data_IF_676848745103
#
_entry.id   IF_676848745103
#
_cell.length_a   1.000
_cell.length_b   1.000
_cell.length_c   1.000
_cell.angle_alpha   90.00
_cell.angle_beta   90.00
_cell.angle_gamma   90.00
#
_symmetry.space_group_name_H-M   'P 1'
#
loop_
_entity.id
_entity.type
_entity.pdbx_description
1 polymer ?
#
# COMPACT_ATOMS: atom_id res chain seq x y z
N UNK A 1 21.11 20.56 10.76
CA UNK A 1 21.02 19.05 9.71
C UNK A 1 19.26 19.23 10.30
N UNK A 2 18.40 20.62 11.55
CA UNK A 2 16.91 20.54 10.79
C UNK A 2 15.95 20.65 9.52
N UNK A 3 16.98 21.33 9.10
CA UNK A 3 16.39 22.06 7.53
C UNK A 3 16.19 20.36 6.28
N UNK A 4 16.99 20.05 6.73
CA UNK A 4 17.24 18.92 5.66
C UNK A 4 15.77 17.81 6.35
N UNK A 5 15.98 17.85 7.58
CA UNK A 5 15.14 16.62 7.98
C UNK A 5 13.38 16.76 7.84
N UNK A 6 13.18 17.94 7.89
CA UNK A 6 12.06 19.01 7.65
C UNK A 6 11.89 18.55 5.91
N UNK A 7 12.83 18.83 5.10
CA UNK A 7 12.58 18.68 3.42
C UNK A 7 11.93 17.65 2.92
N UNK A 8 13.36 16.33 3.67
CA UNK A 8 12.92 15.12 3.85
C UNK A 8 11.50 14.57 3.99
N UNK A 9 10.84 14.89 5.28
CA UNK A 9 9.48 14.51 6.08
C UNK A 9 8.98 15.50 4.47
N UNK A 10 8.95 16.41 4.24
CA UNK A 10 8.12 17.15 3.04
C UNK A 10 7.58 16.29 2.16
N UNK A 11 9.12 16.04 1.37
CA UNK A 11 9.39 15.42 0.02
C UNK A 11 8.94 13.61 0.21
N UNK A 12 9.37 12.83 1.32
CA UNK A 12 8.48 11.82 1.51
C UNK A 12 6.82 11.88 2.15
N UNK A 13 6.70 13.41 2.04
CA UNK A 13 5.04 13.44 2.29
C UNK A 13 4.30 13.49 0.94
N UNK A 14 4.95 13.95 -0.01
CA UNK A 14 4.30 14.21 -1.32
C UNK A 14 4.47 13.32 -2.23
N UNK A 15 5.64 12.79 -2.07
CA UNK A 15 5.75 11.49 -2.94
C UNK A 15 6.11 10.20 -1.73
N UNK A 16 4.67 9.37 -1.74
CA UNK A 16 4.58 8.30 -1.06
C UNK A 16 5.04 7.32 -1.97
N UNK A 17 6.29 6.61 -2.06
CA UNK A 17 7.26 6.00 -2.86
C UNK A 17 6.21 4.21 -3.27
N UNK A 18 5.84 4.01 -1.43
CA UNK A 18 5.30 2.82 -1.38
C UNK A 18 3.78 2.43 -1.98
N UNK A 19 3.25 3.51 -1.55
CA UNK A 19 1.63 3.56 -2.56
C UNK A 19 1.69 3.83 -3.79
N UNK A 20 2.43 4.14 -4.94
CA UNK A 20 3.30 4.22 -5.92
C UNK A 20 3.21 2.66 -6.36
N UNK A 21 4.23 2.06 -5.56
CA UNK A 21 4.70 0.60 -5.91
C UNK A 21 3.44 -0.14 -5.42
N UNK A 22 2.14 0.02 -4.71
CA UNK A 22 1.21 -0.73 -4.53
C UNK A 22 0.58 -0.43 -5.30
N UNK A 23 -0.14 0.82 -6.05
CA UNK A 23 -0.54 0.79 -7.15
C UNK A 23 -0.43 0.52 -8.32
N UNK A 24 1.59 -0.21 -8.46
CA UNK A 24 1.57 -0.47 -9.59
C UNK A 24 1.54 -2.18 -9.54
N UNK A 25 1.85 -2.55 -8.62
CA UNK A 25 1.03 -4.15 -8.61
C UNK A 25 0.09 -4.20 -8.67
N UNK A 26 -1.32 -3.86 -8.04
CA UNK A 26 -2.27 -3.61 -8.35
C UNK A 26 -2.70 -3.51 -10.15
N UNK A 27 -2.54 -2.76 -10.82
CA UNK A 27 -2.46 -2.30 -12.04
C UNK A 27 -2.26 -3.75 -12.82
N UNK A 28 -1.74 -4.32 -12.58
CA UNK A 28 -1.20 -5.72 -13.32
C UNK A 28 -2.20 -6.53 -12.87
N UNK A 29 -3.68 -6.08 -12.48
CA UNK A 29 -5.01 -7.00 -12.55
C UNK A 29 -5.15 -8.57 -11.48
N UNK A 30 -4.02 -8.69 -11.23
CA UNK A 30 -4.46 -9.27 -10.34
C UNK A 30 -4.69 -9.09 -8.81
N UNK A 31 -5.76 -10.42 -8.44
CA UNK A 31 -6.26 -9.89 -6.77
C UNK A 31 -4.65 -10.33 -5.97
N UNK A 32 -4.75 -9.13 -5.13
CA UNK A 32 -3.03 -9.73 -4.36
C UNK A 32 -3.66 -9.69 -2.78
N UNK A 33 -3.20 -10.83 -2.30
CA UNK A 33 -2.98 -10.39 -0.03
C UNK A 33 -1.90 -9.26 0.11
N UNK A 34 -3.08 -8.96 1.32
CA UNK A 34 -1.57 -7.85 1.98
C UNK A 34 -0.35 -8.20 2.11
N UNK A 35 -0.40 -9.37 2.65
CA UNK A 35 0.95 -10.35 2.42
C UNK A 35 2.00 -10.33 1.01
N UNK A 36 1.36 -11.28 0.57
CA UNK A 36 1.99 -10.97 -1.02
C UNK A 36 2.49 -9.98 -1.37
N UNK A 37 1.70 -8.59 -1.35
CA UNK A 37 2.39 -6.90 -1.57
C UNK A 37 3.04 -6.71 -0.91
N UNK A 38 3.31 -7.30 0.69
CA UNK A 38 4.51 -7.04 1.52
C UNK A 38 5.66 -7.65 1.07
N UNK A 39 5.44 -8.85 0.93
CA UNK A 39 6.94 -9.85 0.44
C UNK A 39 7.24 -9.31 -1.06
N UNK A 40 6.44 -8.86 -1.93
CA UNK A 40 7.00 -8.26 -2.80
C UNK A 40 7.64 -7.20 -3.22
N UNK A 41 7.22 -5.94 -2.04
CA UNK A 41 7.63 -5.36 -2.07
C UNK A 41 9.12 -5.00 -1.02
N UNK A 42 9.28 -6.25 -0.34
CA UNK A 42 10.14 -6.17 0.88
C UNK A 42 9.93 -4.98 1.84
N UNK A 43 8.63 -4.89 2.15
CA UNK A 43 8.09 -3.75 3.19
C UNK A 43 7.30 -4.49 4.42
N UNK A 44 7.19 -3.68 5.38
CA UNK A 44 6.84 -4.59 6.50
C UNK A 44 4.84 -4.16 6.48
N UNK A 45 3.79 -5.46 6.27
CA UNK A 45 2.79 -5.91 6.21
C UNK A 45 1.87 -4.64 6.91
N UNK A 46 2.18 -4.19 7.98
CA UNK A 46 1.58 -2.82 8.87
C UNK A 46 1.38 -1.63 7.52
N UNK A 47 2.60 -1.29 6.92
CA UNK A 47 3.09 -0.11 6.27
C UNK A 47 2.21 -1.16 4.96
N UNK A 48 2.37 -1.50 4.11
CA UNK A 48 1.20 -2.39 3.05
C UNK A 48 -0.30 -1.60 3.55
N UNK A 49 -0.94 -2.61 4.32
CA UNK A 49 -2.01 -2.31 4.84
C UNK A 49 -2.54 -0.78 5.06
N UNK A 50 -1.93 0.37 5.82
CA UNK A 50 -2.06 1.40 5.67
C UNK A 50 -2.10 1.91 4.62
N UNK A 51 -1.13 1.39 3.38
CA UNK A 51 -1.12 2.02 1.87
C UNK A 51 -2.37 1.62 1.30
N UNK A 52 -3.14 0.57 1.57
CA UNK A 52 -4.01 -0.31 0.64
C UNK A 52 -5.35 0.73 1.35
N UNK A 53 -5.89 1.02 2.67
CA UNK A 53 -6.73 1.60 3.01
C UNK A 53 -6.50 2.93 2.58
N UNK A 54 -5.36 3.32 2.64
CA UNK A 54 -5.31 5.32 1.78
C UNK A 54 -5.88 5.00 0.47
N UNK A 55 -5.88 3.97 -0.14
CA UNK A 55 -5.90 4.28 -1.91
C UNK A 55 -7.63 3.67 -1.88
N UNK A 56 -8.14 2.92 -1.08
CA UNK A 56 -9.36 2.18 -0.84
C UNK A 56 -10.07 3.62 -0.70
N UNK A 57 -9.50 4.23 0.57
CA UNK A 57 -10.17 5.80 0.81
C UNK A 57 -10.48 7.05 0.14
N UNK A 58 -9.77 7.03 -1.11
CA UNK A 58 -9.45 7.69 -2.64
C UNK A 58 -10.71 7.21 -3.24
N UNK A 59 -11.31 5.65 -3.03
CA UNK A 59 -12.43 4.95 -4.53
C UNK A 59 -10.96 4.94 -5.12
N UNK A 60 -9.59 4.46 -5.49
CA UNK A 60 -9.15 3.91 -6.44
C UNK A 60 -9.05 2.10 -6.35
N UNK A 61 -9.35 1.75 -5.65
CA UNK A 61 -9.10 0.52 -5.33
C UNK A 61 -10.31 0.01 -4.26
N UNK A 62 -10.95 -1.71 -4.52
CA UNK A 62 -11.64 -2.05 -3.45
C UNK A 62 -11.46 -3.83 -2.81
N UNK A 63 -11.04 -3.65 -1.78
CA UNK A 63 -11.13 -4.20 -0.67
C UNK A 63 -12.09 -5.29 -0.67
N UNK A 64 -11.82 -6.17 -0.93
CA UNK A 64 -12.62 -7.48 -1.31
C UNK A 64 -12.31 -9.05 0.19
N UNK A 65 -13.82 -9.19 1.20
CA UNK A 65 -13.19 -10.58 1.80
C UNK A 65 -12.53 -11.56 0.97
N UNK A 66 -11.36 -12.19 1.60
CA UNK A 66 -11.10 -13.80 0.83
C UNK A 66 -12.05 -14.64 1.05
N UNK A 67 -12.36 -14.88 -0.12
CA UNK A 67 -13.55 -16.10 0.09
C UNK A 67 -13.60 -17.25 0.69
N UNK A 68 -12.41 -17.97 0.95
CA UNK A 68 -11.69 -19.29 1.26
C UNK A 68 -11.23 -19.14 2.72
N UNK A 69 -10.95 -17.97 3.73
CA UNK A 69 -10.70 -17.87 4.84
C UNK A 69 -11.86 -16.63 6.11
N UNK A 70 -12.44 -15.78 4.59
CA UNK A 70 -13.13 -14.68 5.45
C UNK A 70 -12.67 -13.92 6.15
N UNK A 71 -11.21 -13.98 6.78
CA UNK A 71 -10.78 -13.27 7.56
C UNK A 71 -9.21 -12.51 7.36
N UNK A 72 -8.85 -12.94 5.81
CA UNK A 72 -7.95 -12.14 4.91
C UNK A 72 -8.94 -11.08 3.83
N UNK A 73 -8.39 -10.76 3.41
CA UNK A 73 -9.01 -9.63 2.25
C UNK A 73 -7.94 -9.80 0.71
N UNK A 74 -8.51 -9.80 -0.28
CA UNK A 74 -7.59 -9.36 -1.41
C UNK A 74 -7.83 -8.13 -1.70
N UNK A 75 -7.33 -7.26 -2.59
CA UNK A 75 -7.00 -6.35 -3.17
C UNK A 75 -6.72 -6.03 -4.40
#
# INVERSE_FOLDING_TARGET
>A
MALVNLIRRGQAKAFDTELVAVMQLLGDGRALLPSEIADVLGSPRSSVTRRIQALEGTGKIEIRPDPDDGRSYRV
#
